data_IF_376186809163
#
_entry.id   IF_376186809163
#
_cell.length_a   1.000
_cell.length_b   1.000
_cell.length_c   1.000
_cell.angle_alpha   90.00
_cell.angle_beta   90.00
_cell.angle_gamma   90.00
#
_symmetry.space_group_name_H-M   'P 1'
#
loop_
_entity.id
_entity.type
_entity.pdbx_description
1 polymer ?
#
# COMPACT_ATOMS: atom_id res chain seq x y z
N UNK A 1 -10.15 4.60 -21.90
CA UNK A 1 -8.64 3.98 -21.51
C UNK A 1 -7.58 4.24 -20.72
N UNK A 2 -7.24 4.73 -21.17
CA UNK A 2 -5.81 5.55 -20.49
C UNK A 2 -6.33 6.07 -18.84
N UNK A 3 -7.86 6.90 -18.66
CA UNK A 3 -8.14 7.01 -17.37
C UNK A 3 -8.10 6.41 -16.69
N UNK A 4 -9.08 5.46 -17.09
CA UNK A 4 -8.87 3.69 -16.24
C UNK A 4 -7.98 3.31 -15.72
N UNK A 5 -6.51 3.56 -16.36
CA UNK A 5 -5.08 2.41 -16.09
C UNK A 5 -4.67 3.33 -15.01
N UNK A 6 -4.82 4.96 -15.07
CA UNK A 6 -3.98 5.90 -14.03
C UNK A 6 -4.72 5.75 -13.03
N UNK A 7 -6.15 5.62 -12.75
CA UNK A 7 -6.86 4.88 -11.59
C UNK A 7 -5.87 4.28 -10.10
N UNK A 8 -5.72 4.56 -9.56
CA UNK A 8 -4.97 4.26 -8.31
C UNK A 8 -5.92 4.57 -6.97
N UNK A 9 -6.02 3.41 -5.81
CA UNK A 9 -6.76 3.72 -4.78
C UNK A 9 -5.74 4.77 -3.88
N UNK A 10 -5.76 5.80 -3.06
CA UNK A 10 -5.63 6.80 -2.27
C UNK A 10 -5.71 6.04 -0.69
N UNK A 11 -4.18 6.28 0.25
CA UNK A 11 -4.43 5.74 0.74
C UNK A 11 -5.56 6.45 1.92
N UNK A 12 -5.95 7.42 2.08
CA UNK A 12 -7.03 8.08 2.45
C UNK A 12 -8.48 7.76 2.61
N UNK A 13 -8.70 6.63 0.91
CA UNK A 13 -9.88 6.32 0.07
C UNK A 13 -10.04 5.08 0.82
N UNK A 14 -11.87 4.88 0.80
CA UNK A 14 -12.23 3.76 0.83
C UNK A 14 -13.12 3.17 -0.32
N UNK A 15 -12.65 1.62 -0.19
CA UNK A 15 -12.59 0.82 -1.30
C UNK A 15 -14.15 0.82 -2.17
N UNK A 16 -15.36 1.14 -1.32
CA UNK A 16 -16.17 1.75 -1.84
C UNK A 16 -16.36 3.14 -3.05
N UNK A 17 -15.56 3.85 -2.28
CA UNK A 17 -15.60 5.22 -3.09
C UNK A 17 -14.57 5.39 -4.80
N UNK A 18 -13.57 4.18 -4.36
CA UNK A 18 -12.61 3.93 -5.52
C UNK A 18 -13.54 2.68 -6.70
N UNK A 19 -14.35 2.04 -5.99
CA UNK A 19 -15.18 1.23 -6.52
C UNK A 19 -16.13 1.75 -7.64
N UNK A 20 -16.58 3.24 -7.01
CA UNK A 20 -17.96 4.12 -7.74
C UNK A 20 -16.95 5.03 -9.51
N UNK A 21 -16.08 5.41 -8.43
CA UNK A 21 -14.97 6.06 -9.78
C UNK A 21 -14.43 5.21 -10.95
N UNK A 22 -14.00 3.70 -10.27
CA UNK A 22 -13.63 2.82 -11.73
C UNK A 22 -15.07 2.83 -12.55
N UNK A 23 -16.32 2.52 -11.84
CA UNK A 23 -17.25 2.08 -12.36
C UNK A 23 -17.80 3.08 -13.27
N UNK A 24 -17.54 4.18 -13.11
CA UNK A 24 -18.30 5.29 -14.14
C UNK A 24 -17.19 5.58 -15.15
N UNK A 25 -15.59 5.34 -15.12
CA UNK A 25 -14.97 5.87 -16.20
C UNK A 25 -15.44 4.36 -16.83
N UNK A 26 -15.82 3.45 -16.64
CA UNK A 26 -15.39 2.20 -17.56
C UNK A 26 -17.15 2.69 -17.73
N UNK A 27 -18.17 2.92 -17.67
CA UNK A 27 -19.34 3.32 -18.47
C UNK A 27 -18.88 4.38 -19.44
N UNK A 28 -18.07 5.12 -19.59
CA UNK A 28 -17.96 5.98 -20.10
C UNK A 28 -16.69 5.56 -21.08
N UNK A 29 -16.09 4.53 -21.09
CA UNK A 29 -15.89 3.66 -21.94
C UNK A 29 -16.47 3.01 -22.67
N UNK A 30 -17.56 2.37 -22.35
CA UNK A 30 -18.75 1.51 -22.76
C UNK A 30 -19.64 2.02 -23.48
N UNK A 31 -19.81 3.65 -23.50
CA UNK A 31 -20.47 4.37 -24.07
C UNK A 31 -19.74 4.66 -24.91
N UNK A 32 -18.60 4.94 -25.26
CA UNK A 32 -18.01 5.00 -26.73
C UNK A 32 -17.93 4.03 -27.31
N UNK A 33 -18.48 2.98 -27.49
CA UNK A 33 -19.04 1.39 -28.26
C UNK A 33 -17.38 0.46 -28.16
N UNK A 34 -16.52 0.86 -26.72
CA UNK A 34 -15.35 0.37 -26.69
C UNK A 34 -16.21 -1.05 -25.56
N UNK A 35 -15.41 -2.26 -26.39
CA UNK A 35 -15.50 -3.20 -25.56
C UNK A 35 -14.89 -3.40 -24.20
N UNK A 36 -15.45 -3.18 -23.25
CA UNK A 36 -14.76 -3.10 -22.06
C UNK A 36 -15.18 -4.59 -20.80
N UNK A 37 -13.98 -5.23 -20.42
CA UNK A 37 -14.67 -6.15 -19.87
C UNK A 37 -14.36 -6.00 -18.26
N UNK A 38 -15.65 -6.31 -17.54
CA UNK A 38 -15.59 -6.51 -15.97
C UNK A 38 -14.63 -6.81 -14.94
N UNK A 39 -13.99 -7.80 -15.43
CA UNK A 39 -12.82 -8.66 -14.70
C UNK A 39 -11.76 -7.40 -14.49
N UNK A 40 -11.66 -6.42 -15.93
CA UNK A 40 -10.86 -5.55 -15.33
C UNK A 40 -11.01 -4.45 -14.21
N UNK A 41 -12.18 -3.92 -13.70
CA UNK A 41 -12.76 -3.52 -12.67
C UNK A 41 -12.35 -4.54 -11.12
N UNK A 42 -12.94 -5.68 -11.41
CA UNK A 42 -12.86 -6.90 -10.43
C UNK A 42 -11.43 -6.94 -10.14
N UNK A 43 -10.20 -6.72 -10.78
CA UNK A 43 -9.12 -7.39 -10.69
C UNK A 43 -8.59 -5.90 -10.30
N UNK A 44 -8.37 -4.45 -10.67
CA UNK A 44 -8.41 -3.31 -9.65
C UNK A 44 -8.91 -3.30 -8.61
N UNK A 45 -10.05 -3.46 -8.36
CA UNK A 45 -10.51 -3.58 -6.78
C UNK A 45 -9.61 -4.61 -5.82
N UNK A 46 -9.43 -5.71 -6.63
CA UNK A 46 -8.93 -6.63 -5.10
C UNK A 46 -7.51 -6.28 -5.11
N UNK A 47 -6.61 -5.69 -5.58
CA UNK A 47 -5.54 -5.09 -5.93
C UNK A 47 -5.34 -4.41 -4.79
N UNK A 48 -6.54 -3.34 -5.05
CA UNK A 48 -6.77 -1.93 -4.13
C UNK A 48 -7.22 -2.82 -2.74
N UNK A 49 -7.86 -3.67 -2.24
CA UNK A 49 -8.32 -4.20 -1.08
C UNK A 49 -7.16 -5.19 -0.72
N UNK A 50 -6.01 -5.35 -1.11
CA UNK A 50 -5.03 -5.83 -1.03
C UNK A 50 -3.62 -5.08 -0.29
N UNK A 51 -3.54 -3.63 -1.29
CA UNK A 51 -2.95 -2.97 -0.57
C UNK A 51 -3.67 -1.77 0.65
N UNK A 52 -4.42 -1.70 0.87
CA UNK A 52 -5.14 -1.22 1.81
C UNK A 52 -4.82 -1.87 3.31
N UNK A 53 -4.90 -3.29 2.89
CA UNK A 53 -4.30 -4.17 3.83
C UNK A 53 -3.33 -4.88 4.20
N UNK A 54 -2.53 -4.52 3.31
CA UNK A 54 -0.86 -5.06 3.85
C UNK A 54 -0.24 -4.34 3.56
N UNK A 55 -0.24 -2.84 3.08
CA UNK A 55 0.98 -2.01 2.97
C UNK A 55 0.98 -1.04 4.85
N UNK A 56 -0.28 -0.55 5.53
CA UNK A 56 0.16 -0.58 6.77
C UNK A 56 0.57 -1.42 7.81
N UNK A 57 0.41 -2.70 7.33
CA UNK A 57 1.32 -3.86 8.01
C UNK A 57 2.49 -3.65 7.93
N UNK A 58 3.12 -3.85 6.07
CA UNK A 58 4.51 -3.34 5.84
C UNK A 58 5.08 -2.36 6.68
N UNK A 59 4.86 -1.24 6.47
CA UNK A 59 5.21 0.32 7.47
C UNK A 59 5.41 -0.01 9.05
N UNK A 60 4.48 -0.68 9.59
CA UNK A 60 5.10 -1.23 11.20
C UNK A 60 6.07 -1.84 11.16
N UNK A 61 5.99 -3.35 10.57
CA UNK A 61 7.33 -4.40 10.45
C UNK A 61 8.57 -3.43 10.18
N UNK A 62 8.31 -2.87 8.90
CA UNK A 62 9.69 -1.65 8.42
C UNK A 62 10.27 -0.90 9.58
N UNK A 63 9.17 0.16 10.09
CA UNK A 63 9.64 1.06 11.42
C UNK A 63 10.10 0.34 12.32
N UNK A 64 9.92 -0.80 12.77
CA UNK A 64 9.45 -1.44 13.55
C UNK A 64 11.34 -2.21 13.88
N UNK A 65 11.77 -2.72 12.59
CA UNK A 65 13.01 -2.90 12.11
C UNK A 65 14.47 -1.88 12.29
N UNK A 66 13.79 -0.50 11.87
CA UNK A 66 15.00 0.71 12.03
C UNK A 66 14.77 1.24 13.33
N UNK A 67 13.75 0.79 14.42
CA UNK A 67 14.42 1.18 16.45
C UNK A 67 15.02 -0.09 16.15
N UNK A 68 15.46 -1.30 15.84
CA UNK A 68 16.15 -2.66 16.31
C UNK A 68 17.49 -2.62 15.83
N UNK A 69 18.11 -1.73 15.12
CA UNK A 69 19.84 -1.47 14.76
C UNK A 69 20.24 -0.39 15.85
N UNK A 70 20.47 -0.87 17.06
CA UNK A 70 21.25 0.21 17.63
C UNK A 70 22.16 -1.24 17.62
N UNK A 71 23.87 -0.92 17.84
CA UNK A 71 25.01 -1.92 17.40
C UNK A 71 25.65 -2.44 18.15
N UNK A 72 26.27 -3.87 16.74
CA UNK A 72 26.45 -5.06 17.55
C UNK A 72 27.59 -4.77 18.99
N UNK A 73 27.47 -5.75 19.72
CA UNK A 73 28.48 -5.94 21.09
C UNK A 73 30.15 -5.96 20.34
N UNK A 74 30.73 -4.51 21.58
CA UNK A 74 32.07 -5.12 21.67
C UNK A 74 32.17 -5.98 22.96
N UNK A 75 32.49 -7.31 22.60
CA UNK A 75 33.63 -7.61 23.94
C UNK A 75 35.21 -7.09 23.72
N UNK A 76 35.46 -6.22 24.35
CA UNK A 76 36.68 -5.99 24.60
C UNK A 76 36.64 -5.88 25.89
N UNK A 77 37.51 -6.99 27.20
CA UNK A 77 37.63 -7.56 28.37
C UNK A 77 36.76 -6.56 29.32
N UNK A 78 36.22 -6.94 29.99
CA UNK A 78 35.66 -6.40 31.89
C UNK A 78 34.67 -5.24 31.74
N UNK A 79 33.31 -5.33 32.11
CA UNK A 79 32.60 -4.14 32.15
C UNK A 79 31.72 -4.07 31.24
N UNK A 80 30.58 -4.71 31.49
CA UNK A 80 29.23 -3.95 30.65
C UNK A 80 28.86 -2.32 31.07
N UNK A 81 29.30 -1.77 30.09
CA UNK A 81 28.65 -0.33 30.89
C UNK A 81 27.48 0.21 29.39
N UNK A 82 26.37 0.27 29.94
CA UNK A 82 24.68 0.46 28.84
C UNK A 82 25.10 2.15 29.30
N UNK A 83 25.64 2.57 27.84
CA UNK A 83 25.33 3.92 28.00
C UNK A 83 24.34 4.86 27.56
N UNK A 84 23.39 4.77 28.21
CA UNK A 84 22.16 5.68 28.29
C UNK A 84 22.54 7.66 27.91
N UNK A 85 22.57 7.65 26.95
CA UNK A 85 22.49 9.49 27.13
C UNK A 85 20.71 10.10 27.14
N UNK A 86 20.45 11.07 27.84
CA UNK A 86 19.25 12.02 28.23
C UNK A 86 18.82 12.07 27.40
#
# INVERSE_FOLDING_TARGET
MREFELQKIKESEIIKGYSYKLLSIANQIKLLGTNFAYSRIFEKILIARLKVLYEPIAKKLVQAKGKATRKPRQQTGKTLQIITTK
#
